data_IF_690838682074
#
_entry.id   IF_690838682074
#
_cell.length_a   1.000
_cell.length_b   1.000
_cell.length_c   1.000
_cell.angle_alpha   90.00
_cell.angle_beta   90.00
_cell.angle_gamma   90.00
#
_symmetry.space_group_name_H-M   'P 1'
#
loop_
_entity.id
_entity.type
_entity.pdbx_description
1 polymer ?
#
# COMPACT_ATOMS: atom_id res chain seq x y z
N UNK A 1 27.67 -6.45 15.65
CA UNK A 1 28.39 -6.90 14.03
C UNK A 1 28.81 -5.39 13.39
N UNK A 2 29.63 -4.29 12.88
CA UNK A 2 29.61 -3.28 12.45
C UNK A 2 29.47 -3.74 10.61
N UNK A 3 28.68 -2.99 9.76
CA UNK A 3 28.15 -2.87 8.42
C UNK A 3 28.23 -1.72 8.51
N UNK A 4 29.15 -1.07 7.65
CA UNK A 4 30.03 0.31 7.16
C UNK A 4 29.33 0.29 5.74
N UNK A 5 28.36 1.41 5.69
CA UNK A 5 27.75 1.89 4.48
C UNK A 5 29.10 2.73 4.11
N UNK A 6 29.16 2.16 2.82
CA UNK A 6 29.91 2.80 2.09
C UNK A 6 28.84 3.87 1.26
N UNK A 7 29.58 5.56 0.81
CA UNK A 7 28.82 6.35 0.37
C UNK A 7 27.93 6.11 -1.43
N UNK A 8 26.31 6.35 -1.31
CA UNK A 8 25.88 6.34 -2.67
C UNK A 8 26.83 7.66 -3.24
N UNK A 9 27.08 7.74 -4.48
CA UNK A 9 27.45 8.71 -5.25
C UNK A 9 26.56 9.38 -6.12
N UNK A 10 26.94 10.82 -5.87
CA UNK A 10 26.37 11.95 -6.81
C UNK A 10 25.33 11.60 -8.06
N UNK A 11 25.60 10.90 -8.66
CA UNK A 11 24.97 10.17 -10.13
C UNK A 11 23.98 9.73 -9.62
N UNK A 12 23.38 9.48 -8.38
CA UNK A 12 21.99 8.20 -7.74
C UNK A 12 20.77 9.52 -7.87
N UNK A 13 21.16 10.68 -7.69
CA UNK A 13 20.44 12.03 -7.34
C UNK A 13 19.41 12.50 -8.49
N UNK A 14 19.95 11.92 -9.50
CA UNK A 14 19.10 12.45 -10.48
C UNK A 14 18.04 11.84 -11.80
N UNK A 15 18.04 10.23 -11.10
CA UNK A 15 17.06 9.22 -11.57
C UNK A 15 15.71 9.27 -10.90
N UNK A 16 15.24 10.45 -9.63
CA UNK A 16 14.05 10.22 -9.19
C UNK A 16 13.71 11.63 -9.82
N UNK A 17 12.58 11.43 -10.15
CA UNK A 17 11.44 12.54 -11.12
C UNK A 17 11.34 13.09 -12.45
N UNK A 18 12.64 12.93 -13.03
CA UNK A 18 12.19 13.64 -14.22
C UNK A 18 11.72 13.29 -15.37
N UNK A 19 12.20 11.70 -15.92
CA UNK A 19 11.69 11.16 -16.89
C UNK A 19 10.56 10.59 -17.27
N UNK A 20 10.01 9.93 -16.12
CA UNK A 20 8.48 9.32 -16.64
C UNK A 20 7.35 10.42 -17.29
N UNK A 21 7.47 11.43 -16.38
CA UNK A 21 6.57 12.96 -16.18
C UNK A 21 6.50 13.37 -17.68
N UNK A 22 8.08 13.54 -18.26
CA UNK A 22 9.00 13.97 -19.75
C UNK A 22 8.07 13.11 -21.02
N UNK A 23 8.68 11.80 -20.87
CA UNK A 23 8.04 10.80 -21.73
C UNK A 23 6.68 11.11 -21.96
N UNK A 24 5.78 10.95 -21.08
CA UNK A 24 4.34 11.04 -21.19
C UNK A 24 4.01 12.38 -21.99
N UNK A 25 4.04 13.32 -21.48
CA UNK A 25 4.09 14.92 -22.14
C UNK A 25 4.72 15.01 -23.53
N UNK A 26 6.03 14.40 -23.98
CA UNK A 26 6.97 14.09 -24.98
C UNK A 26 5.98 13.94 -25.85
N UNK A 27 5.12 12.39 -25.49
CA UNK A 27 4.69 11.43 -26.41
C UNK A 27 3.41 12.25 -26.79
N UNK A 28 2.79 12.81 -26.17
CA UNK A 28 1.62 13.66 -26.29
C UNK A 28 1.47 14.49 -27.33
N UNK A 29 2.27 15.47 -27.21
CA UNK A 29 3.27 16.96 -28.12
C UNK A 29 3.51 16.20 -29.69
N UNK A 30 4.22 14.93 -29.63
CA UNK A 30 5.08 14.73 -30.53
C UNK A 30 3.53 13.91 -31.83
N UNK A 31 2.58 13.18 -31.19
CA UNK A 31 1.13 12.91 -32.15
C UNK A 31 0.74 14.25 -32.29
N UNK A 32 0.65 15.61 -31.77
CA UNK A 32 -0.20 16.93 -32.12
C UNK A 32 0.52 17.34 -32.74
N UNK A 33 1.86 17.61 -32.67
CA UNK A 33 2.43 18.43 -34.10
C UNK A 33 3.04 17.74 -34.85
N UNK A 34 2.72 16.51 -35.39
CA UNK A 34 3.82 15.65 -36.27
C UNK A 34 2.24 15.33 -37.42
N UNK A 35 0.92 15.40 -36.36
CA UNK A 35 -0.13 15.17 -37.78
C UNK A 35 -0.76 16.46 -38.27
N UNK A 36 -0.14 17.68 -37.95
CA UNK A 36 -0.86 18.87 -38.32
C UNK A 36 -0.59 18.98 -39.87
N UNK A 37 0.38 18.77 -40.14
CA UNK A 37 0.92 19.49 -41.51
C UNK A 37 0.33 17.95 -42.57
N UNK A 38 -0.09 17.19 -41.91
CA UNK A 38 -0.13 15.84 -43.14
C UNK A 38 -1.44 15.79 -43.81
N UNK A 39 -2.62 16.86 -43.51
CA UNK A 39 -3.93 16.57 -43.30
C UNK A 39 -4.68 18.01 -44.73
N UNK A 40 -3.48 19.23 -44.42
CA UNK A 40 -3.96 20.34 -45.14
C UNK A 40 -4.10 20.10 -46.82
N UNK A 41 -4.24 18.71 -47.15
CA UNK A 41 -4.47 17.87 -48.95
C UNK A 41 -5.72 18.14 -49.20
N UNK A 42 -6.69 17.23 -48.51
CA UNK A 42 -7.63 16.71 -49.32
C UNK A 42 -9.05 15.96 -48.07
N UNK A 43 -9.89 16.64 -47.92
CA UNK A 43 -10.86 15.59 -47.96
C UNK A 43 -11.04 15.91 -46.07
N UNK A 44 -11.66 16.66 -45.46
CA UNK A 44 -11.67 17.29 -44.30
C UNK A 44 -12.41 16.74 -43.15
N UNK A 45 -12.99 15.64 -43.47
CA UNK A 45 -14.13 14.92 -42.66
C UNK A 45 -13.81 13.59 -42.23
N UNK A 46 -12.98 12.64 -42.79
CA UNK A 46 -12.48 11.09 -42.61
C UNK A 46 -11.39 11.42 -41.63
N UNK A 47 -10.12 12.14 -42.26
CA UNK A 47 -8.93 11.98 -40.94
C UNK A 47 -9.19 12.56 -39.40
N UNK A 48 -10.14 13.51 -39.04
CA UNK A 48 -10.47 13.68 -37.31
C UNK A 48 -11.04 12.62 -36.72
N UNK A 49 -11.96 11.98 -37.20
CA UNK A 49 -12.12 10.73 -37.06
C UNK A 49 -11.05 9.62 -36.88
N UNK A 50 -9.86 9.26 -37.43
CA UNK A 50 -9.16 8.49 -37.25
C UNK A 50 -8.23 8.76 -36.46
N UNK A 51 -7.80 9.51 -36.23
CA UNK A 51 -7.04 10.55 -35.10
C UNK A 51 -7.77 10.41 -34.01
N UNK A 52 -8.94 11.04 -33.85
CA UNK A 52 -9.82 10.52 -32.56
C UNK A 52 -9.42 9.28 -32.06
N UNK A 53 -9.74 8.12 -33.00
CA UNK A 53 -10.21 6.86 -32.37
C UNK A 53 -8.54 6.09 -32.26
N UNK A 54 -7.42 7.23 -32.61
CA UNK A 54 -6.17 6.28 -32.69
C UNK A 54 -5.53 7.21 -30.98
N UNK A 55 -6.02 8.52 -30.57
CA UNK A 55 -5.84 9.21 -29.39
C UNK A 55 -6.12 8.65 -28.65
N UNK A 56 -7.66 7.68 -28.73
CA UNK A 56 -8.08 7.29 -27.37
C UNK A 56 -8.03 6.18 -26.98
N UNK A 57 -7.62 5.13 -28.17
CA UNK A 57 -6.59 3.81 -27.67
C UNK A 57 -5.12 4.56 -27.26
N UNK A 58 -4.83 5.33 -27.95
CA UNK A 58 -3.35 5.33 -27.15
C UNK A 58 -3.40 5.74 -25.83
N UNK A 59 -4.23 6.91 -25.06
CA UNK A 59 -5.22 7.25 -23.63
C UNK A 59 -5.43 5.90 -23.50
N UNK A 60 -6.18 4.97 -23.64
CA UNK A 60 -6.48 4.23 -23.06
C UNK A 60 -5.26 2.88 -23.11
N UNK A 61 -4.89 2.63 -23.70
CA UNK A 61 -3.13 1.87 -23.90
C UNK A 61 -2.52 2.01 -22.75
N UNK A 62 -2.40 3.57 -22.69
CA UNK A 62 -1.63 4.74 -21.24
C UNK A 62 -2.01 4.50 -20.53
N UNK A 63 -3.21 4.28 -19.60
CA UNK A 63 -3.94 3.96 -18.59
C UNK A 63 -3.49 2.70 -18.08
N UNK A 64 -3.69 1.69 -19.06
CA UNK A 64 -3.77 0.24 -18.86
C UNK A 64 -1.92 -0.15 -18.62
N UNK A 65 -1.25 1.00 -19.58
CA UNK A 65 0.37 0.75 -19.46
C UNK A 65 0.84 1.44 -17.74
N UNK A 66 0.23 2.11 -17.49
CA UNK A 66 0.64 3.27 -16.20
C UNK A 66 -0.22 2.05 -14.88
N UNK A 67 -1.48 1.36 -14.85
CA UNK A 67 -2.07 0.44 -14.05
C UNK A 67 -0.96 -0.98 -14.18
N UNK A 68 -0.57 -1.61 -15.05
CA UNK A 68 0.16 -2.51 -15.49
C UNK A 68 1.69 -2.03 -14.55
N UNK A 69 1.99 -0.62 -15.30
CA UNK A 69 3.11 -0.37 -14.09
C UNK A 69 3.21 -0.65 -13.01
N UNK A 70 2.62 -0.04 -12.20
CA UNK A 70 2.36 -0.12 -10.78
C UNK A 70 2.33 -1.64 -10.49
N UNK A 71 1.36 -2.46 -11.28
CA UNK A 71 1.43 -3.98 -11.14
C UNK A 71 2.55 -4.58 -11.30
N UNK A 72 3.55 -3.83 -11.91
CA UNK A 72 4.77 -4.53 -11.99
C UNK A 72 5.92 -4.23 -11.41
N UNK A 73 5.85 -3.23 -10.68
CA UNK A 73 6.92 -3.18 -9.60
C UNK A 73 7.41 -3.93 -8.09
N UNK A 74 5.85 -5.19 -8.20
CA UNK A 74 6.10 -6.15 -7.19
C UNK A 74 7.07 -6.96 -7.99
N UNK A 75 7.35 -6.83 -9.27
CA UNK A 75 8.10 -7.87 -9.79
C UNK A 75 10.01 -7.67 -9.87
N UNK A 76 10.67 -6.88 -8.98
CA UNK A 76 11.62 -6.85 -9.29
C UNK A 76 12.51 -8.12 -8.15
N UNK A 77 12.62 -9.46 -8.81
CA UNK A 77 13.37 -9.93 -7.88
C UNK A 77 13.10 -11.09 -6.87
N UNK A 78 12.79 -10.26 -5.89
CA UNK A 78 12.97 -10.16 -4.63
C UNK A 78 11.10 -10.56 -4.15
N UNK A 79 11.35 -12.17 -3.38
CA UNK A 79 9.59 -12.23 -2.98
C UNK A 79 9.49 -11.24 -1.54
N UNK A 80 8.10 -11.66 -1.25
CA UNK A 80 7.92 -10.27 -0.15
C UNK A 80 9.15 -10.31 1.16
N UNK A 81 9.07 -9.52 1.25
CA UNK A 81 10.42 -9.19 2.37
C UNK A 81 9.74 -9.53 3.85
N UNK A 82 8.17 -9.14 3.96
CA UNK A 82 7.47 -9.46 4.83
C UNK A 82 6.22 -10.23 4.94
N UNK A 83 5.55 -11.39 5.04
CA UNK A 83 4.59 -11.88 5.04
C UNK A 83 3.11 -11.27 5.70
N UNK A 84 3.61 -10.39 6.47
CA UNK A 84 2.13 -9.53 7.34
C UNK A 84 2.88 -7.86 7.38
N UNK A 85 2.02 -6.60 6.99
CA UNK A 85 2.32 -5.19 7.57
C UNK A 85 1.44 -5.09 8.26
N UNK A 86 2.09 -4.59 9.51
CA UNK A 86 0.84 -4.92 10.78
C UNK A 86 1.17 -3.37 11.16
N UNK A 87 -0.58 -2.83 10.61
CA UNK A 87 -0.51 -1.26 10.65
C UNK A 87 -1.39 -1.27 12.39
N UNK A 88 -0.98 0.06 12.83
CA UNK A 88 -1.97 0.55 14.32
C UNK A 88 -1.37 2.07 14.40
N UNK A 89 -2.66 2.69 15.06
CA UNK A 89 -2.44 3.98 15.79
C UNK A 89 -1.06 4.09 16.70
N UNK A 90 -0.21 4.44 15.97
CA UNK A 90 1.23 5.10 17.05
C UNK A 90 0.88 6.43 17.52
N UNK A 91 1.19 7.58 16.39
CA UNK A 91 1.63 8.86 17.10
C UNK A 91 -0.34 9.29 17.21
N UNK A 92 -0.88 8.75 16.71
CA UNK A 92 -2.52 9.06 17.40
C UNK A 92 -3.22 9.08 18.17
N UNK A 93 -2.20 8.44 19.37
CA UNK A 93 -2.38 7.62 20.85
C UNK A 93 -2.01 8.61 21.30
N UNK A 94 -2.86 8.65 22.69
CA UNK A 94 -2.30 9.46 23.92
C UNK A 94 -0.81 8.87 24.33
N UNK A 95 0.45 9.70 24.41
CA UNK A 95 1.63 9.30 24.76
C UNK A 95 1.79 8.18 26.11
N UNK A 96 0.97 8.54 26.96
CA UNK A 96 -0.03 7.32 27.86
C UNK A 96 0.11 6.30 28.05
N UNK A 97 -0.60 5.90 26.54
CA UNK A 97 -1.03 4.62 26.52
C UNK A 97 -0.20 3.84 25.12
N UNK A 98 0.32 4.46 24.49
CA UNK A 98 1.85 3.74 23.39
C UNK A 98 2.26 2.83 23.81
N UNK A 99 2.77 3.38 25.18
CA UNK A 99 3.53 1.84 25.48
C UNK A 99 2.84 0.59 25.75
N UNK A 100 1.75 0.57 26.59
CA UNK A 100 1.01 -0.51 26.50
C UNK A 100 -0.10 -0.94 25.23
N UNK A 101 -0.28 -0.37 23.99
CA UNK A 101 -0.78 -0.55 23.25
C UNK A 101 0.17 -1.50 22.28
N UNK A 102 1.46 -0.83 22.66
CA UNK A 102 2.89 -1.22 21.46
C UNK A 102 3.39 -2.95 22.26
N UNK A 103 2.50 -2.80 23.69
CA UNK A 103 3.45 -4.57 24.01
C UNK A 103 1.87 -5.03 23.80
N UNK A 104 0.79 -4.74 23.16
CA UNK A 104 -0.54 -5.79 22.97
C UNK A 104 0.12 -6.22 21.58
N UNK A 105 -0.13 -5.12 20.72
CA UNK A 105 0.73 -5.55 19.20
C UNK A 105 2.28 -5.95 19.50
N UNK A 106 2.67 -6.01 20.09
CA UNK A 106 4.09 -7.37 19.97
C UNK A 106 3.61 -8.55 20.49
N UNK A 107 2.45 -8.68 21.10
CA UNK A 107 2.07 -9.87 21.88
C UNK A 107 1.12 -10.52 20.63
N UNK A 108 0.90 -9.45 19.72
CA UNK A 108 -0.39 -10.10 18.81
C UNK A 108 0.72 -10.99 17.96
N UNK A 109 1.65 -10.09 17.29
CA UNK A 109 2.85 -10.60 16.34
C UNK A 109 3.94 -11.85 16.79
N UNK A 110 4.10 -11.55 18.13
CA UNK A 110 4.36 -13.22 18.59
C UNK A 110 3.84 -14.12 17.94
N UNK A 111 2.03 -13.81 17.95
CA UNK A 111 1.12 -15.12 18.24
C UNK A 111 1.04 -15.68 16.67
N UNK A 112 1.20 -14.46 15.47
CA UNK A 112 1.03 -14.57 14.72
C UNK A 112 2.78 -15.28 13.89
N UNK A 113 3.86 -14.68 13.98
CA UNK A 113 4.76 -15.25 14.10
C UNK A 113 5.17 -17.13 14.66
N UNK A 114 4.74 -17.40 16.10
CA UNK A 114 5.35 -18.26 16.40
C UNK A 114 4.00 -19.31 15.57
N UNK A 115 2.88 -18.73 15.58
CA UNK A 115 1.63 -20.03 15.08
C UNK A 115 0.92 -19.80 13.85
N UNK A 116 1.16 -18.90 13.01
CA UNK A 116 0.68 -18.74 11.91
C UNK A 116 2.23 -19.07 11.06
N UNK A 117 3.36 -18.61 11.22
CA UNK A 117 4.94 -19.10 10.62
C UNK A 117 4.95 -18.14 10.29
N UNK A 118 4.51 -16.76 9.90
CA UNK A 118 4.46 -15.90 9.24
C UNK A 118 5.16 -14.74 9.78
N UNK A 119 6.40 -14.25 8.92
CA UNK A 119 7.18 -13.14 9.09
C UNK A 119 6.39 -11.36 9.42
N UNK A 120 6.36 -10.76 9.81
CA UNK A 120 5.97 -9.19 10.44
C UNK A 120 6.58 -8.42 10.59
N UNK A 121 6.11 -7.20 9.91
CA UNK A 121 6.92 -5.88 9.66
C UNK A 121 5.89 -4.93 10.99
N UNK A 122 6.45 -4.36 11.64
CA UNK A 122 5.67 -3.57 12.77
C UNK A 122 6.16 -2.46 12.72
N UNK A 123 6.18 -0.81 12.62
CA UNK A 123 6.80 0.57 12.39
C UNK A 123 7.48 0.52 13.82
N UNK A 124 6.38 0.22 14.90
CA UNK A 124 7.16 0.15 16.00
C UNK A 124 7.48 -1.15 17.11
N UNK A 125 8.10 -1.60 16.24
CA UNK A 125 8.81 -2.93 16.58
C UNK A 125 10.18 -2.59 17.46
N UNK A 126 10.76 -1.32 17.08
CA UNK A 126 12.05 -1.11 17.62
C UNK A 126 11.86 0.30 18.53
N UNK A 127 10.64 0.82 18.64
CA UNK A 127 10.76 2.50 19.00
C UNK A 127 9.54 2.16 20.43
N UNK A 128 10.26 2.23 21.32
CA UNK A 128 9.48 1.76 23.00
C UNK A 128 9.04 3.07 22.88
N UNK A 129 9.05 4.20 22.88
CA UNK A 129 8.83 5.44 22.65
C UNK A 129 8.51 6.59 21.73
N UNK A 130 7.15 7.42 21.94
CA UNK A 130 7.37 8.33 20.61
C UNK A 130 8.31 9.36 20.28
N UNK A 131 9.11 9.18 21.43
CA UNK A 131 10.80 9.98 21.13
C UNK A 131 11.50 9.32 20.14
N UNK A 132 10.96 8.17 19.75
CA UNK A 132 12.04 6.71 18.81
C UNK A 132 11.65 7.02 17.63
N UNK A 133 10.48 7.83 17.63
CA UNK A 133 10.12 8.06 15.89
C UNK A 133 10.78 8.57 14.97
N UNK A 134 10.74 8.24 13.77
CA UNK A 134 11.93 8.76 13.01
C UNK A 134 11.35 10.13 12.20
N UNK A 135 12.13 10.91 11.38
CA UNK A 135 11.28 11.92 11.12
C UNK A 135 10.07 11.43 10.14
N UNK A 136 9.55 12.24 9.52
CA UNK A 136 8.24 11.57 9.12
C UNK A 136 8.46 11.12 7.83
N UNK A 137 8.89 11.66 6.81
CA UNK A 137 9.32 11.82 5.37
C UNK A 137 10.29 10.35 5.36
N UNK A 138 11.38 10.01 6.58
CA UNK A 138 12.03 8.91 6.51
C UNK A 138 11.11 7.61 7.07
N UNK A 139 10.30 7.77 7.69
CA UNK A 139 9.12 6.80 8.54
C UNK A 139 8.36 6.57 7.58
N UNK A 140 7.46 7.16 6.95
CA UNK A 140 6.49 7.03 5.58
C UNK A 140 7.68 6.35 4.36
N UNK A 141 9.09 6.39 4.02
CA UNK A 141 9.25 6.15 3.27
C UNK A 141 9.70 4.56 3.44
N UNK A 142 10.10 4.17 4.41
CA UNK A 142 10.11 2.77 5.15
C UNK A 142 9.17 2.02 5.26
N UNK A 143 7.92 2.84 5.85
CA UNK A 143 6.73 2.20 5.77
C UNK A 143 6.29 1.60 4.29
N UNK A 144 5.97 2.89 3.69
CA UNK A 144 5.46 2.26 2.48
C UNK A 144 6.35 1.27 1.71
N UNK A 145 8.11 1.39 1.67
CA UNK A 145 8.48 0.12 1.03
C UNK A 145 8.25 -1.07 1.70
N UNK A 146 8.02 -1.27 3.45
CA UNK A 146 7.69 -2.27 3.93
C UNK A 146 6.25 -3.04 3.48
N UNK A 147 5.41 -2.15 3.60
CA UNK A 147 4.17 -2.10 2.56
C UNK A 147 3.86 -3.12 1.30
N UNK A 148 4.62 -2.65 0.84
CA UNK A 148 4.92 -2.75 -1.05
C UNK A 148 6.05 -4.08 -1.34
N UNK A 149 6.46 -4.78 -0.47
CA UNK A 149 6.96 -6.24 -0.14
C UNK A 149 6.46 -6.56 1.44
N UNK A 150 5.10 -6.35 1.93
CA UNK A 150 4.33 -7.82 2.38
C UNK A 150 3.15 -8.38 1.50
N UNK A 151 3.07 -9.58 2.04
CA UNK A 151 1.73 -10.54 0.95
C UNK A 151 0.70 -9.84 1.68
N UNK A 152 0.57 -9.59 3.04
CA UNK A 152 -0.90 -8.90 4.02
C UNK A 152 -0.60 -8.03 4.58
N UNK A 153 -1.90 -7.56 4.50
CA UNK A 153 -2.08 -6.19 5.54
C UNK A 153 -2.75 -6.25 6.58
N UNK A 154 -2.28 -5.78 7.98
CA UNK A 154 -3.36 -6.12 8.51
C UNK A 154 -3.31 -4.85 9.44
N UNK A 155 -4.34 -4.40 9.93
CA UNK A 155 -4.60 -3.20 10.48
C UNK A 155 -5.73 -3.61 11.69
N UNK A 156 -4.83 -3.37 12.82
CA UNK A 156 -5.54 -3.30 14.19
C UNK A 156 -5.82 -1.86 14.46
N UNK A 157 -7.12 -1.42 14.56
CA UNK A 157 -8.04 -0.22 15.05
C UNK A 157 -8.48 -0.21 16.37
N UNK A 158 -7.77 0.32 17.49
CA UNK A 158 -8.23 0.25 18.50
C UNK A 158 -9.49 1.62 19.02
N UNK A 159 -9.31 2.33 17.90
CA UNK A 159 -10.00 3.57 18.70
C UNK A 159 -10.67 4.17 17.11
N UNK A 160 -11.30 5.48 16.93
CA UNK A 160 -12.03 5.97 16.01
C UNK A 160 -11.34 7.28 15.69
N UNK A 161 -10.39 7.28 15.03
CA UNK A 161 -9.42 8.26 15.76
C UNK A 161 -8.07 8.56 13.85
N UNK A 162 -8.16 9.74 13.84
CA UNK A 162 -7.61 10.21 12.34
C UNK A 162 -6.18 9.51 12.54
N UNK A 163 -5.36 8.65 11.37
CA UNK A 163 -4.37 8.35 12.05
C UNK A 163 -3.28 7.69 10.36
N UNK A 164 -2.01 7.68 10.73
CA UNK A 164 -1.29 7.12 9.34
C UNK A 164 -2.07 6.05 9.32
N UNK A 165 -2.24 4.70 10.08
CA UNK A 165 -2.88 3.39 9.25
C UNK A 165 -3.85 3.59 8.46
N UNK A 166 -4.67 4.13 8.67
CA UNK A 166 -6.09 4.21 7.56
C UNK A 166 -5.56 4.78 6.85
N UNK A 167 -4.07 6.02 6.26
CA UNK A 167 -3.74 5.98 5.11
C UNK A 167 -2.76 4.59 4.57
N UNK A 168 -2.31 3.84 5.15
CA UNK A 168 -1.77 2.81 4.98
C UNK A 168 -2.88 1.57 4.77
N UNK A 169 -3.86 1.57 5.05
CA UNK A 169 -4.98 0.77 4.73
C UNK A 169 -5.71 1.04 3.24
N UNK A 170 -5.37 2.40 2.96
CA UNK A 170 -5.62 2.92 1.74
C UNK A 170 -5.09 3.04 0.08
N UNK A 171 -3.75 2.57 1.01
CA UNK A 171 -2.47 1.84 -0.13
C UNK A 171 -2.90 0.56 -0.21
N UNK A 172 -2.69 0.07 0.82
CA UNK A 172 -2.82 -1.55 0.51
C UNK A 172 -4.10 -1.79 -0.35
N UNK A 173 -5.44 -1.35 -0.04
CA UNK A 173 -6.36 -1.31 -1.08
C UNK A 173 -5.97 -0.90 -2.28
N UNK A 174 -5.10 0.14 -2.61
CA UNK A 174 -4.75 0.52 -3.75
C UNK A 174 -3.68 -0.46 -4.07
N UNK A 175 -2.41 -0.85 -3.36
CA UNK A 175 -1.91 -2.21 -4.34
C UNK A 175 -2.54 -3.25 -4.07
N UNK A 176 -3.86 -3.89 -3.84
CA UNK A 176 -4.36 -5.09 -3.71
C UNK A 176 -4.31 -6.07 -3.10
N UNK A 177 -3.49 -5.55 -1.85
CA UNK A 177 -2.75 -6.27 -1.14
C UNK A 177 -4.24 -6.61 0.19
N UNK A 178 -4.49 -8.74 -0.05
CA UNK A 178 -5.47 -8.82 0.85
C UNK A 178 -5.23 -8.33 2.22
N UNK A 179 -6.58 -7.98 3.03
CA UNK A 179 -6.58 -7.21 4.23
C UNK A 179 -7.51 -7.78 5.40
N UNK A 180 -6.72 -7.98 6.56
CA UNK A 180 -7.71 -8.23 7.74
C UNK A 180 -7.46 -7.11 8.27
N UNK A 181 -8.77 -6.70 9.23
CA UNK A 181 -9.22 -5.19 9.66
C UNK A 181 -9.53 -5.99 11.16
N UNK A 182 -8.49 -5.38 12.07
CA UNK A 182 -8.98 -6.52 13.29
C UNK A 182 -9.68 -4.31 14.18
N UNK A 183 -10.90 -4.70 14.35
CA UNK A 183 -11.76 -3.41 14.82
C UNK A 183 -12.40 -3.53 16.12
N UNK A 184 -12.03 -2.66 16.68
CA UNK A 184 -12.27 -2.67 18.52
C UNK A 184 -13.77 -2.83 17.82
N UNK A 185 -14.66 -3.36 18.99
CA UNK A 185 -16.18 -3.06 18.76
C UNK A 185 -16.66 -1.26 19.35
N UNK A 186 -16.13 -0.44 20.24
CA UNK A 186 -15.90 1.07 20.28
C UNK A 186 -15.04 1.56 18.97
N UNK A 187 -15.15 1.00 18.10
CA UNK A 187 -14.00 1.74 16.82
C UNK A 187 -15.09 1.33 15.88
N UNK A 188 -15.41 2.51 14.89
CA UNK A 188 -16.02 2.84 13.45
C UNK A 188 -14.63 2.90 12.31
N UNK A 189 -14.91 1.67 11.30
CA UNK A 189 -14.11 2.04 10.36
C UNK A 189 -14.61 3.20 9.35
N UNK A 190 -13.73 4.19 8.76
CA UNK A 190 -14.23 4.98 7.87
C UNK A 190 -15.36 4.66 6.63
N UNK A 191 -15.70 5.74 5.96
CA UNK A 191 -16.97 5.04 4.92
C UNK A 191 -16.64 3.90 3.70
N UNK A 192 -15.24 4.64 3.41
CA UNK A 192 -14.69 4.11 2.74
C UNK A 192 -14.22 2.64 2.60
N UNK A 193 -13.25 2.47 3.71
CA UNK A 193 -12.63 1.61 4.25
C UNK A 193 -13.31 0.11 4.34
N UNK A 194 -15.21 0.78 5.24
CA UNK A 194 -16.50 0.43 5.50
C UNK A 194 -16.93 -0.41 4.19
N UNK A 195 -16.95 0.69 2.95
CA UNK A 195 -17.48 -0.09 1.55
C UNK A 195 -16.52 -1.37 0.79
N UNK A 196 -14.99 -0.49 1.35
CA UNK A 196 -14.07 -1.97 0.65
C UNK A 196 -14.35 -3.21 1.28
N UNK A 197 -14.59 -3.11 2.51
CA UNK A 197 -14.64 -4.45 3.29
C UNK A 197 -15.73 -4.83 3.36
N UNK A 198 -16.87 -4.58 2.65
CA UNK A 198 -18.14 -5.54 2.25
C UNK A 198 -18.35 -5.34 0.83
N UNK A 199 -17.50 -5.25 -0.10
CA UNK A 199 -17.48 -5.47 -1.32
C UNK A 199 -17.12 -6.00 -2.14
N UNK A 200 -17.74 -7.16 -2.89
CA UNK A 200 -17.28 -7.76 -3.56
C UNK A 200 -16.71 -8.32 -5.31
N UNK A 201 -16.28 -6.33 -5.35
CA UNK A 201 -16.42 -5.98 -7.14
C UNK A 201 -14.76 -6.21 -7.08
N UNK A 202 -14.75 -6.61 -8.26
CA UNK A 202 -13.41 -7.66 -8.13
C UNK A 202 -12.08 -6.83 -8.22
N UNK A 203 -12.37 -5.29 -8.58
CA UNK A 203 -11.12 -4.56 -8.38
C UNK A 203 -10.76 -4.13 -6.86
N UNK A 204 -11.42 -4.86 -6.00
CA UNK A 204 -11.27 -4.32 -4.80
C UNK A 204 -10.82 -5.84 -3.97
N UNK A 205 -9.74 -5.53 -3.48
CA UNK A 205 -8.81 -6.46 -2.54
C UNK A 205 -9.56 -7.32 -1.71
N UNK A 206 -9.77 -8.89 -1.74
CA UNK A 206 -10.23 -9.35 -0.37
C UNK A 206 -10.08 -8.85 1.40
N UNK A 207 -11.18 -8.11 1.36
CA UNK A 207 -10.55 -7.47 3.14
C UNK A 207 -11.46 -8.55 4.21
N UNK A 208 -10.98 -8.41 5.09
CA UNK A 208 -11.91 -9.41 6.28
C UNK A 208 -12.03 -8.76 7.48
N UNK A 209 -13.12 -8.36 8.29
CA UNK A 209 -13.24 -7.79 9.77
C UNK A 209 -13.61 -8.82 10.88
N UNK A 210 -12.54 -8.30 11.61
CA UNK A 210 -13.24 -9.38 12.51
C UNK A 210 -12.90 -8.16 13.56
N UNK A 211 -14.01 -8.17 14.53
CA UNK A 211 -14.23 -7.26 15.66
C UNK A 211 -13.82 -8.12 17.33
N UNK A 212 -13.43 -7.36 17.94
CA UNK A 212 -12.83 -7.36 19.44
C UNK A 212 -13.00 -6.64 20.23
N UNK A 213 -13.03 -7.12 21.60
CA UNK A 213 -13.34 -6.44 22.75
C UNK A 213 -12.37 -6.07 23.79
N UNK A 214 -11.30 -7.01 23.47
CA UNK A 214 -10.17 -7.04 23.75
C UNK A 214 -9.00 -7.75 23.34
N UNK A 215 -7.73 -7.50 23.71
CA UNK A 215 -6.83 -7.47 22.87
C UNK A 215 -6.40 -8.84 23.34
N UNK A 216 -6.98 -10.05 24.03
CA UNK A 216 -6.53 -11.56 24.53
C UNK A 216 -7.58 -11.88 23.30
N UNK A 217 -8.79 -11.69 22.44
CA UNK A 217 -9.47 -12.31 21.56
C UNK A 217 -8.84 -12.35 20.57
N UNK A 218 -7.57 -11.40 20.00
CA UNK A 218 -7.06 -11.36 19.09
C UNK A 218 -5.74 -12.55 18.79
N UNK A 219 -5.14 -12.66 20.13
CA UNK A 219 -4.39 -13.46 19.80
C UNK A 219 -5.00 -14.73 19.86
N UNK A 220 -6.05 -15.13 20.52
CA UNK A 220 -6.96 -16.14 20.56
C UNK A 220 -7.48 -16.72 18.79
N UNK A 221 -8.03 -16.14 18.47
CA UNK A 221 -8.27 -15.67 17.19
C UNK A 221 -7.02 -16.39 16.22
N UNK A 222 -6.19 -15.75 16.32
CA UNK A 222 -4.71 -16.34 15.87
C UNK A 222 -4.41 -17.44 15.87
N UNK A 223 -4.49 -17.92 17.78
CA UNK A 223 -4.04 -19.19 18.06
C UNK A 223 -4.54 -20.20 17.59
N UNK A 224 -6.34 -20.39 17.21
CA UNK A 224 -6.82 -21.28 16.86
C UNK A 224 -6.49 -21.11 15.14
N UNK A 225 -7.15 -20.02 14.48
CA UNK A 225 -7.28 -20.28 13.12
C UNK A 225 -5.21 -20.21 12.23
N UNK A 226 -4.48 -19.98 13.29
CA UNK A 226 -3.16 -19.87 12.55
C UNK A 226 -2.97 -19.25 10.97
N UNK A 227 -2.37 -19.96 10.25
CA UNK A 227 -1.87 -19.23 8.46
C UNK A 227 -3.23 -19.41 8.18
N UNK A 228 -4.44 -19.86 7.83
CA UNK A 228 -5.42 -20.24 7.26
C UNK A 228 -6.20 -18.53 8.08
N UNK A 229 -5.99 -18.04 8.58
CA UNK A 229 -6.86 -16.69 9.38
C UNK A 229 -6.00 -15.93 7.92
N UNK A 230 -4.98 -15.57 7.41
CA UNK A 230 -4.19 -15.14 6.35
C UNK A 230 -4.50 -15.79 4.83
N UNK A 231 -4.48 -16.87 4.40
CA UNK A 231 -4.40 -17.82 3.83
C UNK A 231 -6.21 -17.93 3.28
N UNK A 232 -6.42 -17.15 2.22
CA UNK A 232 -7.92 -17.18 1.25
C UNK A 232 -8.05 -18.68 0.80
N UNK A 233 -9.13 -19.73 1.34
CA UNK A 233 -9.63 -20.82 0.59
C UNK A 233 -10.70 -20.10 -0.63
N UNK A 234 -10.06 -20.39 -1.49
CA UNK A 234 -10.50 -20.09 -3.30
C UNK A 234 -11.70 -21.40 -2.75
#
# INVERSE_FOLDING_TARGET
MNVRWSRISATEKASYGGAAIAASATVAVAVVQGAVPLLAGQGGTIAVAVVSFLAGVAVTGATVAVVATVRRRSLAGDGPEFDVFVSTPMASLPKSEYPAHRRQIMTLIREIEQRAGLSCYYAGRDRPEIADFPAVDLGFRDELRALTHSRHFLLVLPVSNPSSALVEAGVAIALRTPSIYFRHTSAVLPFLLRGAANSNHPDIPRIRVYEYADFSELATLVRVNGKGLFESHT
#
